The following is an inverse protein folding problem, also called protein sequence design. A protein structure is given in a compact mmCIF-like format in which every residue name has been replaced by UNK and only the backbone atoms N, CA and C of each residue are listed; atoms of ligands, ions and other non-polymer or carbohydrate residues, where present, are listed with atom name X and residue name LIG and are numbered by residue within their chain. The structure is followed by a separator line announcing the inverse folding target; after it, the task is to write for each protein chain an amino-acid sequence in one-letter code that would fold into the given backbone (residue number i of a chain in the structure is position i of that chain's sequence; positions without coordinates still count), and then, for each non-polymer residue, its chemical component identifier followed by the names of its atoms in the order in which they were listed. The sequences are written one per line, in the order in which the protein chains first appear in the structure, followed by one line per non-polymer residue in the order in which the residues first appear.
data_IF_374861119680
#
_entry.id   IF_374861119680
#
_cell.length_a   1.000
_cell.length_b   1.000
_cell.length_c   1.000
_cell.angle_alpha   90.00
_cell.angle_beta   90.00
_cell.angle_gamma   90.00
#
_symmetry.space_group_name_H-M   'P 1'
#
loop_
_entity.id
_entity.type
_entity.pdbx_description
1 polymer ?
#
# COMPACT_ATOMS: atom_id res chain seq x y z
N UNK A 1 -1.04 -11.15 -9.88
CA UNK A 1 -1.20 -10.10 -8.74
C UNK A 1 -0.40 -10.05 -7.77
N UNK A 2 0.21 -8.91 -7.77
CA UNK A 2 1.56 -8.31 -6.69
C UNK A 2 0.51 -8.75 -5.18
N UNK A 3 1.15 -9.12 -4.20
CA UNK A 3 0.22 -9.62 -2.92
C UNK A 3 0.31 -8.21 -1.66
N UNK A 4 -0.57 -8.12 -0.92
CA UNK A 4 -0.82 -7.38 -0.06
C UNK A 4 0.26 -8.09 0.94
N UNK A 5 1.04 -7.89 2.05
CA UNK A 5 1.59 -8.65 3.27
C UNK A 5 1.43 -7.84 3.93
N UNK A 6 1.04 -8.72 5.10
CA UNK A 6 -0.07 -8.02 6.42
C UNK A 6 1.14 -8.50 7.69
N UNK A 7 2.09 -7.48 8.34
CA UNK A 7 2.96 -8.25 9.52
C UNK A 7 2.15 -8.05 10.22
N UNK A 8 1.63 -9.35 11.27
CA UNK A 8 0.81 -9.18 12.05
C UNK A 8 1.48 -9.26 13.94
N UNK A 9 2.54 -10.17 13.50
CA UNK A 9 2.99 -10.79 14.63
C UNK A 9 4.47 -9.90 14.17
N UNK A 10 5.15 -10.02 15.88
CA UNK A 10 6.49 -9.45 16.08
C UNK A 10 7.58 -9.81 15.11
N UNK A 11 7.65 -9.85 13.77
CA UNK A 11 8.47 -9.98 13.27
C UNK A 11 9.87 -8.67 13.17
N UNK A 12 11.18 -9.11 13.22
CA UNK A 12 12.18 -8.77 12.04
C UNK A 12 11.96 -8.72 10.80
N UNK A 13 11.98 -7.90 10.45
CA UNK A 13 11.81 -7.59 8.58
C UNK A 13 13.29 -7.34 7.69
N UNK A 14 14.10 -8.40 7.28
CA UNK A 14 15.01 -7.62 6.70
C UNK A 14 15.64 -7.86 5.35
N UNK A 15 16.76 -7.54 4.00
CA UNK A 15 16.40 -7.56 2.84
C UNK A 15 17.29 -8.64 2.71
N UNK A 16 17.28 -9.96 1.57
CA UNK A 16 17.99 -10.65 1.21
C UNK A 16 18.70 -10.45 0.08
N UNK A 17 18.93 -11.33 -0.94
CA UNK A 17 19.56 -10.78 -2.55
C UNK A 17 18.22 -10.43 -3.36
N UNK A 18 17.17 -11.10 -3.28
CA UNK A 18 16.18 -10.90 -4.11
C UNK A 18 14.60 -10.37 -3.44
N UNK A 19 14.90 -10.39 -2.37
CA UNK A 19 13.55 -10.46 -1.59
C UNK A 19 13.67 -9.89 -0.04
N UNK A 20 12.60 -9.85 0.90
CA UNK A 20 12.29 -9.97 1.94
C UNK A 20 13.09 -10.93 2.69
N UNK A 21 13.44 -11.55 4.31
CA UNK A 21 13.01 -12.09 4.65
C UNK A 21 12.40 -11.48 6.14
N UNK A 22 11.69 -12.21 6.89
CA UNK A 22 10.77 -12.34 7.98
C UNK A 22 11.13 -13.19 8.93
N UNK A 23 11.66 -12.53 9.97
CA UNK A 23 12.03 -13.63 11.05
C UNK A 23 10.72 -13.15 12.43
N UNK A 24 10.52 -13.86 12.46
CA UNK A 24 9.42 -14.07 13.99
C UNK A 24 10.33 -13.83 15.13
N UNK A 25 10.40 -12.81 15.84
CA UNK A 25 11.09 -12.56 17.47
C UNK A 25 10.78 -13.73 18.27
N UNK A 26 9.22 -13.91 18.11
CA UNK A 26 9.10 -15.03 18.96
C UNK A 26 9.10 -16.25 19.01
N UNK A 27 8.51 -16.62 17.91
CA UNK A 27 8.76 -18.83 17.54
C UNK A 27 10.37 -18.96 16.56
N UNK A 28 11.24 -17.63 16.49
CA UNK A 28 11.83 -17.34 15.32
C UNK A 28 11.56 -18.30 14.29
N UNK A 29 10.55 -18.35 13.73
CA UNK A 29 9.97 -18.86 12.53
C UNK A 29 10.48 -17.77 11.43
N UNK A 30 10.59 -18.46 9.96
CA UNK A 30 11.44 -17.66 9.05
C UNK A 30 10.85 -17.49 7.97
N UNK A 31 10.50 -16.73 7.09
CA UNK A 31 9.29 -16.37 5.92
C UNK A 31 10.34 -15.86 4.59
N UNK A 32 10.66 -16.08 3.76
CA UNK A 32 11.02 -15.37 2.85
C UNK A 32 10.02 -14.87 1.61
N UNK A 33 9.92 -13.79 1.03
CA UNK A 33 8.91 -13.51 -0.29
C UNK A 33 10.09 -12.69 -1.05
N UNK A 34 9.56 -12.15 -2.40
CA UNK A 34 10.21 -11.98 -3.70
C UNK A 34 10.06 -10.60 -3.80
N UNK A 35 10.70 -9.75 -4.11
CA UNK A 35 10.10 -8.66 -4.29
C UNK A 35 9.23 -8.14 -5.58
N UNK A 36 9.16 -9.24 -6.10
CA UNK A 36 8.30 -9.32 -7.42
C UNK A 36 6.94 -9.68 -7.52
N UNK A 37 6.84 -10.00 -5.69
CA UNK A 37 5.41 -11.04 -5.21
C UNK A 37 4.76 -9.98 -4.35
N UNK A 38 5.41 -8.59 -3.97
CA UNK A 38 5.16 -7.88 -3.04
C UNK A 38 4.80 -6.45 -3.49
N UNK A 39 3.40 -6.06 -3.59
CA UNK A 39 3.09 -4.72 -3.66
C UNK A 39 3.16 -3.54 -2.69
N UNK A 40 2.63 -4.19 -1.10
CA UNK A 40 2.78 -3.03 -0.44
C UNK A 40 3.17 -4.30 1.04
N UNK A 41 4.05 -4.03 2.16
CA UNK A 41 4.16 -4.28 3.33
C UNK A 41 3.36 -3.50 4.22
N UNK A 42 2.75 -4.37 4.97
CA UNK A 42 1.64 -3.61 5.81
C UNK A 42 2.10 -3.98 7.42
N UNK A 43 2.78 -3.10 8.49
CA UNK A 43 3.15 -3.10 9.94
C UNK A 43 1.79 -2.74 10.56
N UNK A 44 1.47 -3.63 11.09
CA UNK A 44 0.30 -3.85 12.21
C UNK A 44 0.66 -3.99 13.09
N UNK A 45 1.78 -3.95 13.87
CA UNK A 45 2.09 -4.48 15.03
C UNK A 45 3.34 -3.58 14.92
N UNK A 46 2.86 -2.43 16.25
CA UNK A 46 4.24 -1.71 16.39
C UNK A 46 5.54 -2.76 17.27
N UNK A 47 5.52 -3.41 17.18
CA UNK A 47 6.53 -4.17 17.80
C UNK A 47 7.54 -5.07 16.51
N UNK A 48 7.21 -4.39 16.01
CA UNK A 48 7.79 -5.07 14.48
C UNK A 48 8.92 -4.21 14.21
N UNK A 49 10.30 -4.62 13.75
CA UNK A 49 11.35 -3.83 13.44
C UNK A 49 11.90 -4.42 11.54
N UNK A 50 12.62 -2.98 10.80
CA UNK A 50 12.60 -3.37 9.63
C UNK A 50 14.40 -2.58 9.38
N UNK A 51 14.91 -3.05 8.84
CA UNK A 51 16.39 -2.16 8.33
C UNK A 51 16.01 -1.27 7.47
N UNK A 52 16.99 -0.42 7.39
CA UNK A 52 16.87 1.21 6.69
C UNK A 52 16.87 0.07 5.24
N UNK A 53 17.56 -0.72 4.96
CA UNK A 53 17.81 -1.37 3.70
C UNK A 53 16.42 -1.69 2.94
N UNK A 54 15.24 -2.52 3.99
CA UNK A 54 13.85 -2.70 3.29
C UNK A 54 13.36 -1.14 3.14
N UNK A 55 13.41 0.14 3.31
CA UNK A 55 13.13 1.01 3.39
C UNK A 55 13.63 1.63 1.72
N UNK A 56 15.17 1.42 1.73
CA UNK A 56 15.67 1.90 0.40
C UNK A 56 15.38 0.76 -1.23
N UNK A 57 15.39 -0.42 -1.01
CA UNK A 57 14.49 -1.15 -1.53
C UNK A 57 13.39 -1.46 -2.13
N UNK A 58 12.63 -0.90 -0.86
CA UNK A 58 11.29 -1.02 -0.88
C UNK A 58 11.04 0.15 -2.30
N UNK A 59 11.31 1.04 -1.59
CA UNK A 59 11.69 2.49 -3.08
C UNK A 59 11.98 2.68 -4.14
N UNK A 60 13.09 1.36 -4.41
CA UNK A 60 13.96 0.68 -5.70
C UNK A 60 12.73 0.01 -6.23
N UNK A 61 12.07 -0.68 -5.92
CA UNK A 61 11.36 -1.81 -6.60
C UNK A 61 9.54 -1.39 -6.51
N UNK A 62 9.06 -0.18 -5.83
CA UNK A 62 8.21 0.32 -5.83
C UNK A 62 7.27 0.04 -5.02
N UNK A 63 7.99 -0.86 -4.14
CA UNK A 63 7.37 -1.22 -3.17
C UNK A 63 6.50 -0.51 -1.58
N UNK A 64 4.98 -0.14 -1.89
CA UNK A 64 4.85 0.31 -0.39
C UNK A 64 4.63 0.06 0.49
N UNK A 65 5.14 0.95 1.97
CA UNK A 65 5.60 0.38 3.71
C UNK A 65 4.03 1.21 3.55
N UNK A 66 3.16 0.13 4.56
CA UNK A 66 2.06 0.94 5.51
C UNK A 66 2.54 0.52 6.85
N UNK A 67 2.27 1.95 7.65
CA UNK A 67 2.54 1.66 9.09
C UNK A 67 0.97 2.03 10.12
N UNK A 68 0.73 0.86 10.52
CA UNK A 68 -0.47 1.27 11.34
C UNK A 68 -0.58 1.35 13.13
N UNK A 69 -1.41 2.68 13.45
CA UNK A 69 -1.25 2.67 15.12
C UNK A 69 -1.39 1.54 15.75
N UNK A 70 -1.63 1.43 17.36
CA UNK A 70 -2.28 1.01 18.36
C UNK A 70 -3.26 0.38 17.91
N UNK A 71 -4.33 1.07 17.63
CA UNK A 71 -5.87 0.90 16.67
C UNK A 71 -5.68 0.13 15.71
N UNK A 72 -5.05 -0.22 15.23
CA UNK A 72 -4.70 -0.70 13.71
C UNK A 72 -5.31 -0.48 12.79
N UNK A 73 -5.14 1.61 12.71
CA UNK A 73 -5.56 2.29 11.83
C UNK A 73 -4.33 2.58 10.95
N UNK A 74 -3.91 2.57 9.91
CA UNK A 74 -3.16 3.31 8.87
C UNK A 74 -2.56 4.78 9.24
N UNK A 75 -1.43 4.86 10.04
CA UNK A 75 -0.93 5.76 10.44
C UNK A 75 0.32 6.46 9.34
N UNK A 76 0.71 5.82 8.43
CA UNK A 76 1.39 6.28 7.51
C UNK A 76 1.54 5.13 6.77
N UNK A 77 2.13 6.19 5.45
CA UNK A 77 2.31 5.53 4.26
C UNK A 77 3.39 5.97 3.29
N UNK A 78 4.70 5.33 3.14
CA UNK A 78 6.20 5.25 2.60
C UNK A 78 5.62 5.12 0.99
N UNK A 79 5.42 6.01 0.45
CA UNK A 79 5.47 5.57 -0.90
C UNK A 79 6.95 6.48 -1.83
N UNK A 80 7.33 5.28 -2.86
CA UNK A 80 8.65 6.03 -3.41
C UNK A 80 8.01 6.81 -4.52
N UNK A 81 8.84 8.18 -4.46
CA UNK A 81 8.89 9.37 -4.95
C UNK A 81 9.37 9.15 -6.37
N UNK A 82 10.36 7.88 -6.31
CA UNK A 82 11.44 7.67 -7.42
C UNK A 82 11.46 6.66 -8.23
N UNK A 83 11.54 6.55 -9.30
CA UNK A 83 11.88 5.17 -10.47
C UNK A 83 9.88 5.38 -10.80
N UNK A 84 9.21 6.14 -10.83
CA UNK A 84 7.90 6.23 -11.53
C UNK A 84 8.22 7.41 -13.03
N UNK A 85 8.72 6.76 -14.03
CA UNK A 85 9.19 7.30 -15.27
C UNK A 85 8.15 8.62 -16.11
N UNK A 86 6.89 8.41 -15.39
CA UNK A 86 5.93 9.13 -16.50
C UNK A 86 5.52 10.07 -15.22
N UNK A 87 5.97 9.98 -14.07
CA UNK A 87 5.57 10.97 -12.85
C UNK A 87 5.42 12.47 -13.18
N UNK A 88 6.02 13.19 -13.70
CA UNK A 88 6.38 14.29 -14.03
C UNK A 88 4.88 14.95 -15.23
N UNK A 89 4.91 13.65 -16.02
CA UNK A 89 4.42 14.22 -17.29
C UNK A 89 2.84 14.08 -16.53
N UNK A 90 2.43 12.96 -15.52
CA UNK A 90 0.99 13.14 -14.72
C UNK A 90 0.85 14.17 -14.05
N UNK A 91 2.11 14.34 -13.22
CA UNK A 91 1.25 15.39 -12.69
C UNK A 91 1.03 16.74 -13.12
N UNK A 92 1.80 17.15 -14.69
CA UNK A 92 1.13 18.41 -15.04
C UNK A 92 0.16 18.16 -16.06
N UNK A 93 -0.26 17.04 -16.43
CA UNK A 93 -2.43 16.59 -16.34
C UNK A 93 -2.79 16.80 -15.68
N UNK A 94 -1.98 16.63 -14.34
CA UNK A 94 -3.49 16.33 -13.07
C UNK A 94 -3.35 18.39 -12.78
N UNK A 95 -2.10 19.30 -12.90
CA UNK A 95 -2.50 20.45 -12.69
C UNK A 95 -2.90 20.90 -13.59
N UNK A 96 -2.63 20.68 -14.67
CA UNK A 96 -3.42 21.56 -16.29
C UNK A 96 -5.17 20.75 -16.25
N UNK A 97 -5.29 20.23 -15.13
CA UNK A 97 -7.21 19.70 -15.74
C UNK A 97 -7.51 20.80 -15.47
N UNK A 98 -8.74 21.34 -15.91
CA UNK A 98 -9.68 22.05 -15.75
C UNK A 98 -10.47 21.87 -14.53
N UNK A 99 -11.56 22.68 -14.31
CA UNK A 99 -12.46 22.51 -13.48
C UNK A 99 -13.89 21.98 -14.02
N UNK A 100 -13.97 21.90 -15.53
CA UNK A 100 -14.89 21.40 -16.41
C UNK A 100 -14.49 20.25 -16.34
N UNK A 101 -13.31 19.30 -16.66
CA UNK A 101 -13.22 17.71 -16.58
C UNK A 101 -13.28 17.29 -15.21
N UNK A 102 -12.73 18.30 -13.98
CA UNK A 102 -12.73 17.79 -12.49
C UNK A 102 -14.71 17.47 -12.05
N UNK A 103 -14.99 18.32 -12.60
CA UNK A 103 -16.59 18.76 -12.11
C UNK A 103 -17.39 17.29 -13.12
N UNK A 104 -16.95 17.06 -13.99
CA UNK A 104 -17.19 16.29 -14.80
C UNK A 104 -16.97 14.50 -14.21
N UNK A 105 -15.96 14.38 -14.00
CA UNK A 105 -14.94 13.68 -13.15
C UNK A 105 -15.73 12.81 -12.01
N UNK A 106 -16.11 13.91 -10.88
CA UNK A 106 -16.45 14.14 -9.83
C UNK A 106 -18.09 13.17 -9.76
N UNK A 107 -18.80 14.55 -10.46
CA UNK A 107 -20.19 13.46 -10.83
C UNK A 107 -20.33 12.46 -11.55
N UNK A 108 -19.44 11.76 -12.40
CA UNK A 108 -19.40 10.58 -12.55
C UNK A 108 -19.12 9.75 -11.27
N UNK A 109 -18.52 9.99 -10.35
CA UNK A 109 -18.16 9.03 -9.05
C UNK A 109 -19.15 9.76 -7.97
N UNK A 110 -19.90 10.45 -8.24
CA UNK A 110 -20.59 10.33 -7.00
C UNK A 110 -21.88 9.27 -7.31
N UNK A 111 -22.36 9.55 -8.90
CA UNK A 111 -23.27 8.66 -9.56
C UNK A 111 -23.20 7.21 -9.10
N UNK A 112 -21.93 7.03 -9.71
CA UNK A 112 -21.45 5.72 -9.46
C UNK A 112 -21.79 5.41 -7.77
N UNK A 113 -21.31 6.18 -6.77
CA UNK A 113 -21.04 5.69 -5.71
C UNK A 113 -22.75 5.53 -5.07
N UNK A 114 -23.48 6.33 -5.74
CA UNK A 114 -25.16 6.69 -5.01
C UNK A 114 -25.61 5.15 -5.93
N UNK A 115 -25.19 4.74 -6.85
CA UNK A 115 -25.92 3.74 -7.52
C UNK A 115 -25.17 2.43 -6.68
N UNK A 116 -24.36 2.34 -6.51
CA UNK A 116 -23.46 1.15 -5.42
C UNK A 116 -23.93 1.07 -3.74
N UNK A 117 -24.66 1.74 -3.56
CA UNK A 117 -25.12 2.18 -2.34
C UNK A 117 -26.61 2.02 -2.49
N UNK A 118 -27.27 1.96 -3.11
CA UNK A 118 -28.76 1.10 -3.62
C UNK A 118 -28.50 0.04 -3.86
N UNK A 119 -27.35 -0.41 -4.46
CA UNK A 119 -27.41 -1.89 -4.72
C UNK A 119 -27.00 -2.79 -3.07
N UNK A 120 -26.20 -1.97 -2.55
CA UNK A 120 -25.84 -2.37 -1.30
C UNK A 120 -27.02 -2.44 -0.19
N UNK A 121 -28.26 -1.84 -0.37
CA UNK A 121 -29.84 -1.53 0.78
C UNK A 121 -30.15 -2.79 -0.07
N UNK A 122 -30.41 -2.84 -1.64
CA UNK A 122 -31.18 -3.74 -1.87
C UNK A 122 -30.48 -5.52 -1.81
N UNK A 123 -29.29 -5.65 -1.47
CA UNK A 123 -28.83 -6.71 -0.96
C UNK A 123 -28.96 -7.25 0.11
N UNK A 124 -28.54 -6.01 0.71
CA UNK A 124 -28.94 -6.48 2.82
C UNK A 124 -30.38 -6.23 3.10
N UNK A 125 -31.18 -6.00 2.36
CA UNK A 125 -32.47 -5.96 3.04
C UNK A 125 -33.42 -7.69 3.37
N UNK A 126 -32.70 -8.45 3.00
CA UNK A 126 -33.08 -10.01 3.40
C UNK A 126 -32.36 -10.27 4.31
#
# INVERSE_FOLDING_TARGET
MKNIVYVENKYFVAVTHNGFKLTNLETKEKHCLSFEDVEILIFDNSQCYLSAKVIEKCADNKIGLLFCDRGHLPLSVLESVYGQQNRFEQLKCQLSASSKVKGRLWRKIVISKIINQAVCLEKNWC
#
